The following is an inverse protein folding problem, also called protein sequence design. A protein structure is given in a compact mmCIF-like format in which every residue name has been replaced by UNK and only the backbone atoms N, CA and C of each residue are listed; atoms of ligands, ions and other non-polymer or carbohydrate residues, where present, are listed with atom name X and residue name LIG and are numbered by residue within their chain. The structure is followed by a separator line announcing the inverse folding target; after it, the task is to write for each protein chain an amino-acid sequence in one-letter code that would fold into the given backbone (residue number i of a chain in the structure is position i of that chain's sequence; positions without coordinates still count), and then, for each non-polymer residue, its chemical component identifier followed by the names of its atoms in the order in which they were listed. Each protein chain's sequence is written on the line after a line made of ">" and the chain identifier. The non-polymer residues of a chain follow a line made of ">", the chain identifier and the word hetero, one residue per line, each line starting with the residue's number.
data_IF_383542871147
#
_entry.id   IF_383542871147
#
_cell.length_a   1.000
_cell.length_b   1.000
_cell.length_c   1.000
_cell.angle_alpha   90.00
_cell.angle_beta   90.00
_cell.angle_gamma   90.00
#
_symmetry.space_group_name_H-M   'P 1'
#
loop_
_entity.id
_entity.type
_entity.pdbx_description
1 polymer ?
#
# COMPACT_ATOMS: atom_id res chain seq x y z
N UNK A 1 0.23 -22.00 -13.74
CA UNK A 1 -1.28 -21.07 -13.57
C UNK A 1 -1.98 -21.49 -12.34
N UNK A 2 -2.39 -20.58 -11.47
CA UNK A 2 -3.45 -20.60 -10.63
C UNK A 2 -4.98 -21.63 -10.56
N UNK A 3 -4.90 -21.94 -12.42
CA UNK A 3 -6.03 -22.57 -13.01
C UNK A 3 -7.05 -20.61 -13.17
N UNK A 4 -7.90 -21.19 -14.31
CA UNK A 4 -9.37 -19.84 -14.51
C UNK A 4 -10.04 -19.80 -13.50
N UNK A 5 -10.97 -18.63 -12.71
CA UNK A 5 -11.62 -18.79 -11.74
C UNK A 5 -12.64 -19.32 -12.28
N UNK A 6 -13.28 -20.72 -10.98
CA UNK A 6 -13.99 -21.41 -11.37
C UNK A 6 -15.02 -20.70 -11.04
N UNK A 7 -16.82 -21.14 -11.70
CA UNK A 7 -17.62 -20.55 -11.59
C UNK A 7 -17.87 -18.87 -11.59
N UNK A 8 -17.13 -18.16 -12.36
CA UNK A 8 -17.09 -16.51 -12.56
C UNK A 8 -18.71 -16.60 -13.05
N UNK A 9 -19.45 -15.80 -12.69
CA UNK A 9 -19.06 -14.79 -11.49
C UNK A 9 -19.59 -15.11 -10.12
N UNK A 10 -19.97 -16.57 -9.87
CA UNK A 10 -20.82 -16.32 -8.72
C UNK A 10 -20.03 -16.50 -7.54
N UNK A 11 -21.23 -15.98 -6.31
CA UNK A 11 -20.74 -15.61 -5.00
C UNK A 11 -19.36 -14.38 -4.93
N UNK A 12 -18.99 -13.87 -5.83
CA UNK A 12 -18.04 -12.85 -6.09
C UNK A 12 -19.18 -11.13 -6.56
N UNK A 13 -18.32 -10.05 -5.57
CA UNK A 13 -19.39 -9.18 -4.79
C UNK A 13 -18.66 -8.02 -4.81
N UNK A 14 -18.65 -6.72 -5.08
CA UNK A 14 -18.35 -5.85 -4.60
C UNK A 14 -19.33 -4.77 -3.64
N UNK A 15 -19.01 -4.15 -2.88
CA UNK A 15 -19.52 -3.47 -2.04
C UNK A 15 -18.77 -1.73 -2.15
N UNK A 16 -19.82 -0.71 -2.19
CA UNK A 16 -18.84 0.82 -2.69
C UNK A 16 -19.90 1.94 -1.61
N UNK A 17 -19.09 2.75 -0.70
CA UNK A 17 -19.90 3.48 -0.36
C UNK A 17 -20.67 4.16 -0.79
N UNK A 18 -21.38 5.60 -0.33
CA UNK A 18 -22.06 6.19 -1.34
C UNK A 18 -20.80 7.51 -2.01
N UNK A 19 -19.85 7.58 -0.87
CA UNK A 19 -18.67 8.49 -1.08
C UNK A 19 -17.80 7.79 -1.87
N UNK A 20 -18.20 6.75 -2.79
CA UNK A 20 -16.74 5.89 -3.23
C UNK A 20 -15.43 6.11 -2.21
N UNK A 21 -15.05 6.45 -1.60
CA UNK A 21 -13.85 6.21 -0.69
C UNK A 21 -13.51 5.23 0.15
N UNK A 22 -14.66 4.13 0.36
CA UNK A 22 -14.56 2.74 0.98
C UNK A 22 -15.00 1.90 -0.15
N UNK A 23 -13.94 0.58 -0.44
CA UNK A 23 -14.41 -0.29 -1.03
C UNK A 23 -14.49 -1.37 -0.47
N UNK A 24 -15.00 -2.54 -0.68
CA UNK A 24 -14.85 -4.41 -0.26
C UNK A 24 -15.19 -5.24 -1.58
N UNK A 25 -14.05 -5.43 -2.05
CA UNK A 25 -14.39 -6.83 -3.27
C UNK A 25 -14.41 -8.05 -2.37
N UNK A 26 -15.13 -9.57 -2.57
CA UNK A 26 -15.47 -10.09 -1.96
C UNK A 26 -15.25 -11.34 -2.47
N UNK A 27 -14.81 -12.78 -2.80
CA UNK A 27 -14.38 -13.84 -3.36
C UNK A 27 -13.97 -13.21 -4.76
N UNK A 28 -12.69 -12.34 -4.69
CA UNK A 28 -11.78 -12.08 -5.74
C UNK A 28 -10.69 -13.15 -6.12
N UNK A 29 -9.73 -12.71 -6.01
CA UNK A 29 -8.45 -13.16 -6.17
C UNK A 29 -8.52 -13.81 -4.35
N UNK A 30 -8.92 -13.25 -3.33
CA UNK A 30 -9.11 -13.30 -1.81
C UNK A 30 -10.41 -13.35 -1.38
N UNK A 31 -10.50 -14.06 -0.09
CA UNK A 31 -12.10 -14.02 0.37
C UNK A 31 -12.67 -12.27 0.57
N UNK A 32 -11.55 -11.60 1.37
CA UNK A 32 -11.94 -9.68 1.34
C UNK A 32 -10.74 -8.96 0.82
N UNK A 33 -11.01 -8.19 0.15
CA UNK A 33 -9.98 -6.77 0.04
C UNK A 33 -10.87 -5.77 0.18
N UNK A 34 -10.26 -4.83 1.37
CA UNK A 34 -10.60 -3.53 2.14
C UNK A 34 -9.55 -2.44 1.07
N UNK A 35 -10.28 -1.58 0.34
CA UNK A 35 -9.50 -0.60 -0.01
C UNK A 35 -10.18 0.63 -0.03
N UNK A 36 -9.93 1.54 0.96
CA UNK A 36 -9.58 3.03 1.77
C UNK A 36 -9.42 4.06 0.10
N UNK A 37 -9.83 5.07 -0.15
CA UNK A 37 -9.40 5.85 -0.97
C UNK A 37 -9.62 7.38 -0.26
N UNK A 38 -8.84 8.29 -0.75
CA UNK A 38 -8.63 9.52 -0.36
C UNK A 38 -8.06 10.02 -1.81
N UNK A 39 -9.02 11.58 -2.23
CA UNK A 39 -8.55 12.28 -3.33
C UNK A 39 -7.57 13.78 -2.40
N UNK A 40 -6.22 13.69 -3.35
CA UNK A 40 -5.28 14.75 -2.40
C UNK A 40 -4.35 13.86 -1.78
N UNK A 41 -3.64 14.43 -0.62
CA UNK A 41 -2.70 13.92 0.22
C UNK A 41 -2.94 13.54 1.58
N UNK A 42 -4.09 13.29 1.93
CA UNK A 42 -4.44 13.14 3.23
C UNK A 42 -4.31 11.62 3.60
N UNK A 43 -3.21 10.90 3.36
CA UNK A 43 -3.28 9.34 3.38
C UNK A 43 -3.57 8.92 5.06
N UNK A 44 -3.49 10.03 6.23
CA UNK A 44 -4.03 9.83 7.58
C UNK A 44 -5.64 9.51 7.39
N UNK A 45 -6.41 10.32 6.91
CA UNK A 45 -7.76 9.94 6.52
C UNK A 45 -7.88 8.93 6.16
N UNK A 46 -7.22 8.44 4.94
CA UNK A 46 -7.43 7.26 4.09
C UNK A 46 -6.92 6.09 5.13
N UNK A 47 -5.98 5.48 5.78
CA UNK A 47 -5.55 4.80 6.47
C UNK A 47 -6.53 4.45 7.80
N UNK A 48 -6.96 5.72 8.41
CA UNK A 48 -7.89 5.82 9.39
C UNK A 48 -9.44 5.03 9.31
N UNK A 49 -10.21 5.84 7.52
CA UNK A 49 -11.08 5.10 7.51
C UNK A 49 -10.86 3.67 7.13
N UNK A 50 -9.67 2.81 6.43
CA UNK A 50 -9.53 1.61 6.55
C UNK A 50 -9.42 1.16 7.66
N UNK A 51 -8.68 1.50 8.88
CA UNK A 51 -8.91 0.81 9.84
C UNK A 51 -10.13 0.60 11.18
N UNK A 52 -10.95 1.92 10.67
CA UNK A 52 -12.54 1.76 11.02
C UNK A 52 -12.86 0.90 10.38
N UNK A 53 -13.01 0.50 9.32
CA UNK A 53 -13.95 -0.38 8.40
C UNK A 53 -13.11 -1.88 8.69
N UNK A 54 -12.03 -1.82 8.47
CA UNK A 54 -11.41 -3.43 9.57
C UNK A 54 -12.48 -3.86 10.48
N UNK A 55 -11.74 -3.15 11.46
CA UNK A 55 -12.67 -3.21 13.01
C UNK A 55 -13.65 -3.80 12.78
N UNK A 56 -15.03 -2.74 12.00
CA UNK A 56 -16.27 -3.18 11.83
C UNK A 56 -16.78 -4.48 11.31
N UNK A 57 -15.74 -4.79 10.34
CA UNK A 57 -15.73 -6.05 9.27
C UNK A 57 -15.36 -7.53 10.47
N UNK A 58 -14.50 -7.03 11.28
CA UNK A 58 -13.65 -7.76 12.61
C UNK A 58 -15.01 -8.14 13.59
N UNK A 59 -15.39 -7.16 13.82
CA UNK A 59 -16.84 -7.29 14.61
C UNK A 59 -17.84 -7.89 14.59
N UNK A 60 -18.33 -7.76 12.99
CA UNK A 60 -19.28 -8.52 12.37
C UNK A 60 -18.64 -10.03 12.42
N UNK A 61 -17.43 -10.36 12.08
CA UNK A 61 -16.76 -12.10 11.58
C UNK A 61 -17.13 -12.66 13.11
N UNK A 62 -17.13 -11.66 14.01
CA UNK A 62 -17.12 -12.15 15.88
C UNK A 62 -18.42 -12.74 15.95
N UNK A 63 -19.30 -12.00 15.66
CA UNK A 63 -20.42 -12.04 15.91
C UNK A 63 -21.76 -13.04 15.38
N UNK A 64 -20.70 -13.50 14.10
CA UNK A 64 -21.12 -14.80 13.36
C UNK A 64 -20.23 -15.97 13.51
N UNK A 65 -18.92 -15.98 14.91
CA UNK A 65 -18.47 -16.90 15.01
C UNK A 65 -17.25 -17.06 14.60
N UNK A 66 -16.93 -16.26 13.21
CA UNK A 66 -16.20 -16.36 12.55
C UNK A 66 -14.76 -15.13 12.74
N UNK A 67 -13.68 -15.46 12.21
CA UNK A 67 -12.25 -14.70 12.55
C UNK A 67 -11.62 -14.60 11.47
N UNK A 68 -10.67 -13.16 10.84
CA UNK A 68 -9.97 -13.68 10.36
C UNK A 68 -8.74 -14.30 10.19
N UNK A 69 -7.84 -14.93 9.17
CA UNK A 69 -6.70 -16.19 9.28
C UNK A 69 -5.73 -15.42 9.60
N UNK A 70 -4.96 -15.60 10.63
CA UNK A 70 -3.61 -14.99 10.97
C UNK A 70 -2.81 -16.04 11.76
N UNK A 71 -1.96 -16.04 11.12
CA UNK A 71 -0.90 -16.58 11.98
C UNK A 71 0.26 -15.98 12.98
N UNK A 72 0.59 -16.43 14.07
CA UNK A 72 1.49 -15.60 14.95
C UNK A 72 3.12 -15.60 14.20
N UNK A 73 3.30 -16.14 13.19
CA UNK A 73 4.48 -16.13 12.47
C UNK A 73 4.41 -15.39 11.10
N UNK A 74 2.99 -16.01 10.72
CA UNK A 74 2.84 -15.32 9.42
C UNK A 74 1.95 -13.88 8.91
N UNK A 75 1.93 -12.90 10.16
CA UNK A 75 0.60 -12.36 9.83
C UNK A 75 -0.84 -13.07 9.55
N UNK A 76 -1.83 -12.16 8.89
CA UNK A 76 -2.37 -12.24 7.95
C UNK A 76 -2.09 -13.37 6.51
N UNK A 77 -2.86 -14.13 6.57
CA UNK A 77 -3.06 -14.90 5.38
C UNK A 77 -3.74 -14.77 4.53
N UNK A 78 -3.14 -14.57 2.95
CA UNK A 78 -3.81 -14.50 1.67
C UNK A 78 -3.52 -15.36 0.77
N UNK A 79 -4.13 -15.55 -0.11
CA UNK A 79 -3.78 -16.72 -1.81
C UNK A 79 -2.27 -16.56 -2.06
N UNK A 80 -1.96 -15.58 -1.95
CA UNK A 80 -0.48 -15.00 -2.99
C UNK A 80 0.24 -15.20 -1.00
N UNK A 81 1.72 -15.92 -1.94
CA UNK A 81 2.88 -15.90 -0.73
C UNK A 81 3.14 -14.26 -0.15
N UNK A 82 3.09 -13.91 -1.43
CA UNK A 82 3.53 -12.50 -1.42
C UNK A 82 3.13 -11.08 -0.34
N UNK A 83 1.58 -11.83 -0.10
CA UNK A 83 0.60 -10.76 0.43
C UNK A 83 1.02 -11.28 2.08
N UNK A 84 1.63 -12.08 2.49
CA UNK A 84 1.31 -12.24 3.95
C UNK A 84 1.83 -11.17 4.69
N UNK A 85 1.65 -11.28 6.00
CA UNK A 85 2.17 -10.46 6.85
C UNK A 85 0.61 -9.42 7.25
N UNK A 86 0.78 -8.12 6.70
CA UNK A 86 0.06 -6.80 7.17
C UNK A 86 -0.72 -7.09 5.84
N UNK A 87 -0.37 -7.68 5.03
CA UNK A 87 -1.83 -8.03 3.63
C UNK A 87 -1.76 -6.47 3.28
N UNK A 88 -1.10 -5.33 3.65
CA UNK A 88 -1.50 -3.53 3.29
C UNK A 88 -0.81 -3.56 2.15
N UNK A 89 -1.09 -3.30 1.22
CA UNK A 89 -0.77 -1.49 0.16
C UNK A 89 -1.28 -0.65 0.28
N UNK A 90 -0.51 0.02 0.45
CA UNK A 90 -0.74 1.57 0.71
C UNK A 90 0.15 2.31 -0.60
N UNK A 91 -0.54 2.86 -1.27
CA UNK A 91 -0.33 3.67 -2.68
C UNK A 91 -0.64 4.88 -2.88
N UNK A 92 0.13 5.57 -3.55
CA UNK A 92 0.17 7.11 -4.03
C UNK A 92 0.10 6.97 -5.50
N UNK A 93 -0.78 7.59 -6.26
CA UNK A 93 -0.75 8.19 -7.46
C UNK A 93 0.39 9.74 -7.41
N UNK A 94 1.83 10.24 -8.09
CA UNK A 94 2.16 10.48 -8.02
C UNK A 94 2.54 10.88 -9.39
N UNK A 95 3.02 12.40 -10.28
CA UNK A 95 2.60 12.85 -10.88
C UNK A 95 4.26 13.22 -11.16
N UNK A 96 5.25 12.48 -11.68
CA UNK A 96 6.91 12.26 -11.81
C UNK A 96 7.78 12.51 -13.03
N UNK A 97 7.55 13.72 -14.01
CA UNK A 97 8.00 13.28 -15.38
C UNK A 97 9.16 13.42 -15.29
N UNK A 98 9.77 14.40 -14.86
CA UNK A 98 11.33 14.55 -14.61
C UNK A 98 11.83 13.36 -13.73
N UNK A 99 11.81 13.12 -12.70
CA UNK A 99 12.64 12.29 -11.73
C UNK A 99 12.30 10.69 -12.11
N UNK A 100 11.55 10.45 -13.16
CA UNK A 100 11.19 8.92 -13.85
C UNK A 100 12.07 8.85 -14.71
N UNK A 101 12.29 9.86 -15.34
CA UNK A 101 12.76 10.01 -16.84
C UNK A 101 14.49 10.15 -16.42
N UNK A 102 15.08 10.02 -15.57
CA UNK A 102 16.52 10.34 -14.97
C UNK A 102 16.82 8.43 -14.85
N UNK A 103 18.16 8.20 -15.29
CA UNK A 103 18.87 7.25 -14.98
C UNK A 103 19.06 7.12 -13.04
N UNK A 104 18.36 5.58 -12.73
CA UNK A 104 18.13 5.22 -11.50
C UNK A 104 17.07 5.55 -10.49
N UNK A 105 15.83 6.12 -11.04
CA UNK A 105 14.91 6.19 -11.00
C UNK A 105 14.00 4.96 -10.16
N UNK A 106 14.21 3.88 -10.05
CA UNK A 106 13.57 2.70 -9.73
C UNK A 106 14.69 2.40 -9.05
N UNK A 107 15.69 2.31 -8.63
CA UNK A 107 16.77 2.26 -7.62
C UNK A 107 16.64 2.96 -6.60
N UNK A 108 16.52 4.39 -6.79
CA UNK A 108 15.90 5.40 -5.48
C UNK A 108 14.55 5.03 -5.05
N UNK A 109 13.37 4.49 -6.06
CA UNK A 109 12.34 3.85 -5.36
C UNK A 109 12.79 3.18 -4.25
N UNK A 110 13.23 1.61 -4.72
CA UNK A 110 13.82 0.44 -4.10
C UNK A 110 14.46 0.77 -3.02
N UNK A 111 15.71 1.34 -2.82
CA UNK A 111 16.04 2.49 -1.50
C UNK A 111 15.34 3.01 -0.69
N UNK A 112 14.18 3.72 -1.01
CA UNK A 112 13.10 4.47 -0.34
C UNK A 112 12.31 2.82 0.03
N UNK A 113 11.97 2.01 -0.17
CA UNK A 113 11.45 0.80 0.16
C UNK A 113 10.31 0.86 -0.72
N UNK A 114 10.19 1.74 -1.73
CA UNK A 114 9.04 1.58 -2.70
C UNK A 114 9.06 0.74 -3.56
N UNK A 115 7.63 -0.14 -4.79
CA UNK A 115 7.25 -0.48 -5.74
C UNK A 115 6.58 0.52 -6.51
N UNK A 116 7.30 0.90 -8.00
CA UNK A 116 7.31 2.17 -8.92
C UNK A 116 6.48 1.17 -9.75
N UNK A 117 5.29 1.68 -10.27
CA UNK A 117 4.75 1.33 -11.63
C UNK A 117 3.84 1.99 -12.07
N UNK A 118 4.29 2.32 -13.84
CA UNK A 118 3.63 3.16 -14.46
C UNK A 118 2.11 2.87 -14.30
N UNK A 119 1.31 4.61 -14.01
CA UNK A 119 -0.27 4.45 -13.26
C UNK A 119 -0.75 4.64 -15.24
N UNK A 120 -0.38 5.60 -15.74
CA UNK A 120 -0.59 5.55 -17.38
C UNK A 120 -0.21 5.36 -18.28
N UNK A 121 -0.53 4.82 -19.66
CA UNK A 121 0.02 5.03 -20.81
C UNK A 121 1.89 5.73 -20.55
N UNK A 122 2.11 5.25 -22.21
CA UNK A 122 3.63 6.15 -21.88
C UNK A 122 3.63 7.08 -22.26
N UNK A 123 4.53 8.12 -21.03
CA UNK A 123 4.75 9.24 -21.86
C UNK A 123 4.48 10.22 -20.42
N UNK A 124 3.15 9.95 -19.66
CA UNK A 124 1.92 10.79 -18.87
C UNK A 124 2.98 11.34 -17.51
N UNK A 125 3.97 10.48 -17.11
CA UNK A 125 4.36 10.88 -15.71
C UNK A 125 4.33 10.41 -14.47
N UNK A 126 2.94 9.78 -14.99
CA UNK A 126 2.11 8.97 -13.60
C UNK A 126 2.45 7.85 -13.07
N UNK A 127 2.68 7.90 -12.40
CA UNK A 127 3.13 6.40 -10.97
C UNK A 127 2.69 6.74 -10.05
N UNK A 128 2.35 5.07 -9.96
CA UNK A 128 1.56 4.71 -8.53
C UNK A 128 3.36 3.71 -7.87
N UNK A 129 3.15 4.70 -7.16
CA UNK A 129 4.17 4.06 -5.79
C UNK A 129 3.70 3.38 -4.31
N UNK A 130 3.78 2.32 -3.92
CA UNK A 130 3.62 1.46 -3.05
C UNK A 130 4.98 1.23 -1.98
N UNK A 131 4.38 1.21 -0.82
CA UNK A 131 5.03 -0.22 -0.01
C UNK A 131 5.68 -1.76 -0.65
N UNK A 132 7.16 -1.85 -0.54
CA UNK A 132 7.98 -3.05 -1.20
C UNK A 132 7.41 -4.47 -0.20
N UNK A 133 7.46 -3.67 1.18
CA UNK A 133 7.41 -4.81 2.57
C UNK A 133 6.31 -4.91 2.78
N UNK A 134 5.65 -6.38 2.88
CA UNK A 134 4.29 -6.38 3.61
C UNK A 134 4.33 -7.23 4.92
N UNK A 135 5.36 -8.04 4.73
CA UNK A 135 5.93 -9.08 6.45
C UNK A 135 7.23 -8.46 6.77
N UNK A 136 7.44 -8.64 8.35
CA UNK A 136 8.13 -7.91 9.06
C UNK A 136 7.87 -6.76 9.73
N UNK A 137 7.27 -6.04 8.87
CA UNK A 137 6.84 -4.30 9.47
C UNK A 137 5.36 -4.52 9.98
N UNK A 138 4.80 -3.33 10.57
CA UNK A 138 3.73 -2.72 10.89
C UNK A 138 2.81 -2.34 10.00
N UNK A 139 1.94 -1.85 10.05
CA UNK A 139 1.11 -0.93 9.08
C UNK A 139 1.50 0.10 9.36
N UNK A 140 1.49 0.86 10.30
CA UNK A 140 2.08 2.03 9.90
C UNK A 140 3.37 1.89 9.67
N UNK A 141 4.24 1.11 9.89
CA UNK A 141 5.41 1.89 9.22
C UNK A 141 5.48 1.36 8.25
N UNK A 142 4.65 0.69 7.36
CA UNK A 142 4.71 0.45 5.79
C UNK A 142 3.90 1.95 5.18
N UNK A 143 2.84 2.19 6.02
CA UNK A 143 2.17 3.57 5.50
C UNK A 143 3.11 4.90 5.50
N UNK A 144 3.91 4.24 6.61
CA UNK A 144 5.13 5.68 7.03
C UNK A 144 5.69 5.79 5.85
N UNK A 145 6.49 4.70 5.87
CA UNK A 145 7.42 4.22 4.10
C UNK A 145 6.94 4.78 3.22
N UNK A 146 5.37 4.98 2.80
CA UNK A 146 4.95 5.46 1.38
C UNK A 146 4.92 7.00 1.77
N UNK A 147 4.46 7.02 2.38
CA UNK A 147 4.02 8.70 2.67
C UNK A 147 5.91 9.34 2.60
N UNK A 148 6.57 8.98 3.37
CA UNK A 148 8.14 9.86 3.24
C UNK A 148 8.77 9.29 1.87
N UNK A 149 8.48 8.19 1.32
CA UNK A 149 9.15 8.08 0.20
C UNK A 149 8.64 8.97 -1.31
N UNK A 150 7.33 9.41 -0.88
CA UNK A 150 6.26 9.82 -2.24
C UNK A 150 6.86 11.25 -1.83
N UNK A 151 7.12 12.10 -0.40
CA UNK A 151 7.55 13.03 -0.15
C UNK A 151 9.15 13.62 -0.63
N UNK A 152 10.33 12.73 -0.41
CA UNK A 152 11.48 12.66 -1.80
C UNK A 152 11.30 12.86 -2.42
N UNK A 153 10.30 11.79 -3.12
CA UNK A 153 10.39 11.88 -4.54
C UNK A 153 9.49 12.95 -5.46
N UNK A 154 9.08 13.55 -4.36
CA UNK A 154 8.44 15.16 -4.88
C UNK A 154 9.30 16.11 -4.89
N UNK A 155 9.97 16.13 -3.53
CA UNK A 155 11.05 17.21 -3.66
C UNK A 155 11.64 17.06 -4.84
N UNK A 156 12.62 16.01 -4.97
CA UNK A 156 13.40 15.46 -6.27
C UNK A 156 12.40 16.12 -7.87
N UNK A 157 11.30 15.89 -7.78
CA UNK A 157 10.70 16.41 -8.89
C UNK A 157 10.72 18.06 -8.92
N UNK A 158 10.65 18.77 -7.74
CA UNK A 158 10.38 19.82 -7.71
C UNK A 158 11.79 20.66 -8.23
N UNK A 159 12.48 19.93 -7.61
CA UNK A 159 14.59 20.28 -7.45
C UNK A 159 14.32 20.89 -9.25
N UNK A 160 14.45 18.99 -10.33
CA UNK A 160 14.47 19.40 -11.65
C UNK A 160 13.21 20.14 -12.33
N UNK A 161 12.07 20.96 -11.68
CA UNK A 161 11.54 21.75 -12.38
C UNK A 161 12.58 23.31 -12.35
N UNK A 162 12.74 23.17 -11.50
CA UNK A 162 14.17 24.08 -11.49
C UNK A 162 14.99 24.18 -11.90
N UNK A 163 15.43 22.96 -12.48
CA UNK A 163 16.59 23.29 -13.51
C UNK A 163 17.65 22.72 -12.63
N UNK A 164 17.77 22.07 -11.35
CA UNK A 164 19.08 21.33 -10.79
C UNK A 164 19.36 20.16 -11.34
N UNK A 165 20.40 19.80 -11.76
CA UNK A 165 21.12 18.73 -11.77
C UNK A 165 20.76 17.52 -10.79
N UNK A 166 20.18 16.68 -10.38
CA UNK A 166 20.09 15.26 -9.23
C UNK A 166 20.64 14.29 -9.79
N UNK A 167 21.86 14.12 -9.02
CA UNK A 167 21.68 12.47 -9.66
C UNK A 167 21.07 11.77 -8.19
N UNK A 168 20.00 10.89 -8.98
CA UNK A 168 19.46 9.90 -8.14
C UNK A 168 20.45 8.72 -7.55
N UNK A 169 21.42 8.24 -8.01
CA UNK A 169 22.07 7.36 -7.06
C UNK A 169 23.03 7.62 -5.82
N UNK A 170 23.55 9.31 -6.18
CA UNK A 170 23.92 10.02 -5.12
C UNK A 170 22.83 10.36 -4.00
N UNK A 171 21.85 10.74 -3.83
CA UNK A 171 20.76 10.98 -3.14
C UNK A 171 20.95 9.66 -1.65
N UNK A 172 21.02 10.80 -0.75
CA UNK A 172 21.00 9.74 0.96
C UNK A 172 19.57 9.30 1.16
N UNK A 173 19.08 8.26 1.47
CA UNK A 173 17.60 8.13 1.22
C UNK A 173 17.78 8.32 3.31
N UNK A 174 17.13 9.51 3.45
CA UNK A 174 16.90 9.69 5.23
C UNK A 174 16.14 8.25 5.77
N UNK A 175 16.72 8.13 6.82
CA UNK A 175 15.99 6.69 7.01
C UNK A 175 15.60 7.14 8.56
N UNK A 176 13.88 6.77 8.97
CA UNK A 176 13.04 7.22 10.06
C UNK A 176 13.58 6.39 11.13
N UNK A 177 13.93 6.90 12.06
CA UNK A 177 13.99 6.95 13.56
C UNK A 177 13.34 5.98 13.72
N UNK A 178 13.74 4.56 14.55
CA UNK A 178 13.28 3.02 15.13
C UNK A 178 11.67 4.10 15.77
N UNK A 179 10.90 3.42 15.07
CA UNK A 179 9.58 3.37 15.67
C UNK A 179 9.88 2.44 16.77
N UNK A 180 9.70 2.06 18.14
CA UNK A 180 9.76 1.34 19.30
C UNK A 180 8.92 -0.11 18.86
N UNK A 181 9.25 -0.91 18.77
CA UNK A 181 8.41 -1.77 18.62
C UNK A 181 7.41 -2.49 20.10
N UNK A 182 6.90 -1.78 20.04
CA UNK A 182 5.38 -2.38 20.92
C UNK A 182 5.02 -3.86 20.68
N UNK A 183 5.60 -4.87 21.48
CA UNK A 183 5.43 -6.17 21.93
C UNK A 183 3.48 -5.76 22.39
N UNK A 184 2.98 -6.27 21.36
CA UNK A 184 1.40 -6.51 21.54
C UNK A 184 1.33 -8.00 22.29
N UNK A 185 1.43 -7.81 23.37
CA UNK A 185 1.00 -8.94 24.32
C UNK A 185 -0.21 -9.48 23.82
N UNK A 186 -0.45 -10.41 23.20
CA UNK A 186 -1.77 -10.97 22.94
C UNK A 186 -1.86 -11.74 24.63
N UNK A 187 -2.97 -11.00 25.28
CA UNK A 187 -3.70 -11.73 26.66
C UNK A 187 -4.61 -12.89 25.86
N UNK A 188 -4.04 -13.67 26.41
CA UNK A 188 -5.82 -15.02 26.20
C UNK A 188 -6.62 -14.54 26.64
#
# INVERSE_FOLDING_TARGET
>A
SAGPPRHWPEARGVFVTHRRDLVAWVNEEDHLKLISIEQGTDFRAAFRRFCLAEAGVRASLQQHSASFACSSRLGFLSSCPSSLGTSLCAEALAQLPLASAKPGFRALCKRLGLLARSAAEQGDGLWSVSNLDRLGSSEVAQVNVVIEGVRQLVAVECRLECGEDVNLDALAVEAEAEVPRVRAQLGV
#
